data_IF_836224861808
#
_entry.id   IF_836224861808
#
_cell.length_a   1.000
_cell.length_b   1.000
_cell.length_c   1.000
_cell.angle_alpha   90.00
_cell.angle_beta   90.00
_cell.angle_gamma   90.00
#
_symmetry.space_group_name_H-M   'P 1'
#
loop_
_entity.id
_entity.type
_entity.pdbx_description
1 polymer ?
#
# COMPACT_ATOMS: atom_id res chain seq x y z
N UNK A 1 13.33 -7.52 11.15
CA UNK A 1 12.09 -6.70 10.83
C UNK A 1 12.28 -5.44 10.82
N UNK A 2 11.75 -4.82 10.20
CA UNK A 2 11.70 -3.23 9.83
C UNK A 2 10.40 -2.94 10.20
N UNK A 3 10.30 -2.04 11.44
CA UNK A 3 9.02 -2.16 11.78
C UNK A 3 7.89 -1.13 11.14
N UNK A 4 8.73 -0.34 10.24
CA UNK A 4 8.29 0.49 9.69
C UNK A 4 7.64 -0.35 8.23
N UNK A 5 8.17 -1.26 8.27
CA UNK A 5 7.07 -1.89 6.99
C UNK A 5 6.21 -3.01 7.30
N UNK A 6 5.98 -3.26 8.31
CA UNK A 6 4.72 -3.75 9.10
C UNK A 6 3.51 -3.11 9.25
N UNK A 7 4.10 -1.92 9.45
CA UNK A 7 3.00 -0.87 9.97
C UNK A 7 2.44 -0.41 8.96
N UNK A 8 3.58 -0.29 7.87
CA UNK A 8 2.96 -0.16 6.62
C UNK A 8 1.35 -1.10 5.55
N UNK A 9 2.02 -2.50 5.97
CA UNK A 9 1.66 -3.19 5.40
C UNK A 9 0.17 -3.31 6.14
N UNK A 10 0.02 -3.07 7.42
CA UNK A 10 -1.13 -3.31 8.13
C UNK A 10 -1.93 -1.83 7.75
N UNK A 11 -1.73 -1.34 7.25
CA UNK A 11 -2.19 0.23 6.96
C UNK A 11 -2.76 0.06 5.98
N UNK A 12 -1.87 -0.88 4.77
CA UNK A 12 -2.56 -1.24 3.84
C UNK A 12 -3.77 -2.01 3.79
N UNK A 13 -3.63 -2.78 4.45
CA UNK A 13 -4.99 -4.24 4.69
C UNK A 13 -6.24 -3.65 4.80
N UNK A 14 -5.87 -2.42 6.04
CA UNK A 14 -6.98 -1.87 7.15
C UNK A 14 -7.33 -0.86 6.08
N UNK A 15 -6.83 0.09 5.10
CA UNK A 15 -7.39 0.65 4.38
C UNK A 15 -7.93 0.42 3.22
N UNK A 16 -7.64 -1.34 2.68
CA UNK A 16 -7.98 -2.38 1.70
C UNK A 16 -9.59 -2.46 2.22
N UNK A 17 -9.82 -2.82 3.30
CA UNK A 17 -11.06 -3.76 4.16
C UNK A 17 -11.90 -2.14 4.15
N UNK A 18 -11.65 -1.25 4.24
CA UNK A 18 -12.09 0.43 4.30
C UNK A 18 -13.41 0.58 3.02
N UNK A 19 -12.06 0.59 1.63
CA UNK A 19 -12.89 0.59 0.73
C UNK A 19 -13.34 -0.64 0.19
N UNK A 20 -13.15 -1.73 0.15
CA UNK A 20 -14.65 -2.99 0.19
C UNK A 20 -15.72 -2.31 1.30
N UNK A 21 -15.71 -2.06 2.51
CA UNK A 21 -17.04 -1.85 3.68
C UNK A 21 -17.86 -0.13 2.28
N UNK A 22 -16.95 0.74 1.96
CA UNK A 22 -17.23 1.67 1.52
C UNK A 22 -18.05 1.28 0.18
N UNK A 23 -17.97 0.46 -0.60
CA UNK A 23 -18.67 0.27 -2.14
C UNK A 23 -19.81 -0.70 -1.65
N UNK A 24 -19.28 -1.59 -0.52
CA UNK A 24 -20.39 -2.81 0.11
C UNK A 24 -21.80 -1.80 0.41
N UNK A 25 -21.65 -0.58 0.87
CA UNK A 25 -22.51 0.59 1.42
C UNK A 25 -22.82 1.03 -0.30
N UNK A 26 -22.12 1.54 -0.59
CA UNK A 26 -22.35 2.55 -2.20
C UNK A 26 -21.32 1.83 -3.20
N UNK A 27 -22.18 0.60 -3.80
CA UNK A 27 -21.55 0.19 -5.31
C UNK A 27 -21.91 0.86 -6.32
N UNK A 28 -20.38 1.96 -5.97
CA UNK A 28 -20.56 3.13 -6.94
C UNK A 28 -19.06 3.35 -6.89
N UNK A 29 -18.07 3.16 -7.97
CA UNK A 29 -16.78 3.79 -7.87
C UNK A 29 -16.70 5.35 -7.90
N UNK A 30 -17.87 6.37 -7.82
CA UNK A 30 -18.16 8.02 -7.87
C UNK A 30 -18.00 8.30 -6.90
N UNK A 31 -18.48 7.54 -5.80
CA UNK A 31 -19.00 7.64 -4.61
C UNK A 31 -17.87 8.56 -3.35
N UNK A 32 -17.51 9.31 -3.24
CA UNK A 32 -16.72 10.29 -2.65
C UNK A 32 -15.85 9.53 -1.55
N UNK A 33 -16.79 8.43 -0.35
CA UNK A 33 -16.06 7.80 0.03
C UNK A 33 -15.00 6.81 -0.04
N UNK A 34 -15.28 5.83 -1.66
CA UNK A 34 -15.13 5.11 -2.73
C UNK A 34 -13.85 5.14 -2.98
N UNK A 35 -13.69 6.66 -3.35
CA UNK A 35 -12.73 7.61 -4.10
C UNK A 35 -11.72 7.67 -3.06
N UNK A 36 -11.99 8.40 -1.89
CA UNK A 36 -10.91 8.21 -1.00
C UNK A 36 -10.09 7.39 -0.77
N UNK A 37 -10.81 6.05 -0.13
CA UNK A 37 -10.24 5.30 0.24
C UNK A 37 -9.35 4.42 -1.02
N UNK A 38 -9.49 4.42 -2.35
CA UNK A 38 -8.92 4.16 -3.26
C UNK A 38 -7.45 4.90 -3.76
N UNK A 39 -7.86 6.34 -3.79
CA UNK A 39 -6.64 7.31 -3.83
C UNK A 39 -5.48 6.68 -2.56
N UNK A 40 -6.11 6.84 -1.16
CA UNK A 40 -5.13 6.58 -0.15
C UNK A 40 -4.78 5.19 -0.40
N UNK A 41 -5.31 4.04 -0.93
CA UNK A 41 -4.68 2.87 -1.11
C UNK A 41 -3.61 3.21 -1.85
N UNK A 42 -3.83 3.46 -3.00
CA UNK A 42 -2.81 3.80 -4.30
C UNK A 42 -1.36 4.93 -3.72
N UNK A 43 -1.64 5.61 -2.95
CA UNK A 43 -0.49 5.81 -2.59
C UNK A 43 0.28 5.12 -1.13
N UNK A 44 -0.71 4.33 -0.45
CA UNK A 44 -0.16 3.30 0.69
C UNK A 44 0.72 2.22 -0.28
N UNK A 45 0.23 1.92 -1.01
CA UNK A 45 1.16 1.12 -2.45
C UNK A 45 1.94 1.73 -3.00
N UNK A 46 2.23 2.76 -3.69
CA UNK A 46 3.13 3.53 -4.36
C UNK A 46 4.37 3.76 -2.96
N UNK A 47 3.96 4.26 -2.02
CA UNK A 47 4.65 4.35 -0.53
C UNK A 47 5.38 2.77 -0.64
N UNK A 48 5.18 1.45 -0.55
CA UNK A 48 5.41 0.27 -0.20
C UNK A 48 6.55 0.11 -1.50
N UNK A 49 6.00 0.07 -2.54
CA UNK A 49 6.49 -0.02 -3.78
C UNK A 49 7.75 0.43 -3.59
N UNK A 50 8.28 1.96 -3.51
CA UNK A 50 9.39 2.63 -3.31
C UNK A 50 10.30 2.40 -2.20
N UNK A 51 9.64 1.96 -1.01
CA UNK A 51 10.12 1.11 0.07
C UNK A 51 11.00 -0.18 -0.43
N UNK A 52 10.72 -0.98 -0.76
CA UNK A 52 11.19 -1.90 -1.53
C UNK A 52 12.16 -2.22 -2.64
N UNK A 53 11.98 -0.71 -3.70
CA UNK A 53 12.81 -0.85 -4.55
C UNK A 53 13.96 0.15 -4.23
N UNK A 54 13.91 0.68 -2.79
CA UNK A 54 14.86 1.42 -2.26
C UNK A 54 15.88 0.62 -1.19
N UNK A 55 15.57 -0.69 -0.68
CA UNK A 55 16.40 -1.70 -0.56
C UNK A 55 17.38 -2.03 -1.18
N UNK A 56 18.78 -1.76 -0.78
CA UNK A 56 19.82 -2.34 -1.73
C UNK A 56 19.56 -3.42 -1.47
N UNK A 57 19.39 -4.40 -2.76
CA UNK A 57 20.37 -5.92 -3.15
C UNK A 57 21.73 -5.74 -3.13
N UNK A 58 22.12 -6.15 -1.52
CA UNK A 58 23.79 -6.19 -1.30
C UNK A 58 23.88 -7.51 -1.38
N UNK A 59 24.37 -7.65 -2.69
CA UNK A 59 25.38 -8.94 -2.96
C UNK A 59 26.18 -8.22 -4.10
N UNK A 60 27.37 -8.25 -2.90
CA UNK A 60 28.79 -7.96 -3.84
C UNK A 60 29.43 -9.01 -3.71
N UNK A 61 29.40 -9.47 -4.96
CA UNK A 61 30.38 -10.93 -5.59
C UNK A 61 30.85 -10.43 -6.57
N UNK A 62 32.32 -10.15 -6.39
CA UNK A 62 33.54 -9.69 -7.46
C UNK A 62 33.39 -10.48 -8.62
N UNK A 63 33.48 -9.35 -9.49
CA UNK A 63 33.83 -9.81 -10.79
C UNK A 63 35.45 -10.53 -10.63
N UNK A 64 35.66 -11.39 -11.75
CA UNK A 64 37.19 -11.41 -12.15
C UNK A 64 38.14 -12.05 -11.21
#
# INVERSE_FOLDING_TARGET
MDLDEEALIELIETTRDRLLEAYQLHPTFLHPLVIQYSTELDRLLDLYMHKTQTAPSHTPRGGT
#
